data_IF_860688718941
#
_entry.id   IF_860688718941
#
_cell.length_a   1.000
_cell.length_b   1.000
_cell.length_c   1.000
_cell.angle_alpha   90.00
_cell.angle_beta   90.00
_cell.angle_gamma   90.00
#
_symmetry.space_group_name_H-M   'P 1'
#
loop_
_entity.id
_entity.type
_entity.pdbx_description
1 polymer ?
#
# COMPACT_ATOMS: atom_id res chain seq x y z
N UNK A 1 5.71 2.99 -1.39
CA UNK A 1 4.66 2.73 -2.24
C UNK A 1 5.22 2.54 -3.76
N UNK A 2 5.76 3.62 -4.24
CA UNK A 2 6.85 3.54 -5.71
C UNK A 2 7.86 2.33 -5.77
N UNK A 3 8.73 2.32 -4.78
CA UNK A 3 9.54 1.45 -4.96
C UNK A 3 8.61 -0.43 -4.92
N UNK A 4 8.29 -0.64 -4.35
CA UNK A 4 7.47 -1.98 -4.54
C UNK A 4 6.95 -1.91 -5.66
N UNK A 5 5.91 -0.78 -6.36
CA UNK A 5 5.61 -1.05 -7.69
C UNK A 5 6.35 -0.91 -8.95
N UNK A 6 7.34 -0.31 -8.64
CA UNK A 6 8.24 -0.57 -9.82
C UNK A 6 8.98 -2.42 -9.50
N UNK A 7 9.27 -2.93 -8.53
CA UNK A 7 9.42 -4.15 -8.13
C UNK A 7 8.66 -4.57 -9.31
N UNK A 8 7.17 -4.62 -8.81
CA UNK A 8 6.35 -5.23 -9.09
C UNK A 8 5.99 -5.33 -11.03
N UNK A 9 5.85 -4.49 -11.52
CA UNK A 9 6.69 -4.12 -12.97
C UNK A 9 7.66 -4.80 -13.33
N UNK A 10 9.19 -4.86 -12.86
CA UNK A 10 10.13 -5.14 -13.52
C UNK A 10 9.72 -7.01 -13.44
N UNK A 11 8.98 -7.48 -12.21
CA UNK A 11 8.40 -8.81 -11.99
C UNK A 11 8.17 -9.56 -13.64
N UNK A 12 6.82 -8.60 -13.92
CA UNK A 12 5.98 -8.64 -14.89
C UNK A 12 6.56 -8.92 -16.66
N UNK A 13 7.69 -8.42 -16.66
CA UNK A 13 8.73 -9.00 -17.77
C UNK A 13 9.69 -10.21 -17.25
N UNK A 14 9.98 -10.62 -16.11
CA UNK A 14 10.57 -11.78 -16.27
C UNK A 14 9.61 -13.01 -16.47
N UNK A 15 10.06 -14.48 -17.29
CA UNK A 15 9.58 -15.75 -17.65
C UNK A 15 9.84 -16.73 -15.80
N UNK A 16 9.26 -17.58 -16.45
CA UNK A 16 9.13 -18.61 -15.13
C UNK A 16 10.54 -19.72 -15.17
N UNK A 17 11.18 -19.43 -16.22
CA UNK A 17 12.85 -19.95 -16.79
C UNK A 17 13.64 -19.70 -15.51
N UNK A 18 13.38 -17.97 -14.37
CA UNK A 18 14.09 -17.84 -13.36
C UNK A 18 13.69 -17.79 -12.01
N UNK A 19 12.97 -18.75 -11.71
CA UNK A 19 11.85 -18.69 -10.60
C UNK A 19 13.19 -18.33 -9.27
N UNK A 20 14.30 -18.66 -9.14
CA UNK A 20 14.54 -18.07 -8.51
C UNK A 20 15.03 -16.63 -8.42
N UNK A 21 15.23 -16.17 -9.29
CA UNK A 21 15.30 -14.11 -9.32
C UNK A 21 13.97 -14.09 -9.17
N UNK A 22 12.68 -14.24 -9.70
CA UNK A 22 11.51 -13.91 -9.20
C UNK A 22 10.86 -14.18 -7.97
N UNK A 23 11.52 -15.14 -7.11
CA UNK A 23 10.77 -15.47 -6.09
C UNK A 23 11.72 -14.22 -4.78
N UNK A 24 13.15 -14.08 -5.32
CA UNK A 24 13.91 -12.85 -4.60
C UNK A 24 13.18 -11.77 -4.76
N UNK A 25 13.00 -11.40 -5.98
CA UNK A 25 12.47 -9.89 -6.11
C UNK A 25 10.94 -10.07 -5.65
N UNK A 26 10.30 -10.86 -5.44
CA UNK A 26 8.90 -11.12 -4.71
C UNK A 26 9.32 -10.48 -3.45
N UNK A 27 9.75 -11.34 -2.60
CA UNK A 27 9.98 -10.75 -1.26
C UNK A 27 10.76 -9.61 -0.99
N UNK A 28 11.20 -9.07 -1.92
CA UNK A 28 12.16 -7.73 -1.36
C UNK A 28 10.51 -6.88 -1.79
N UNK A 29 10.29 -6.87 -2.95
CA UNK A 29 8.72 -5.94 -3.25
C UNK A 29 7.72 -6.34 -1.69
N UNK A 30 7.74 -6.88 -1.22
CA UNK A 30 6.67 -7.89 -0.24
C UNK A 30 7.84 -6.51 1.44
N UNK A 31 8.76 -7.22 1.32
CA UNK A 31 9.42 -6.45 2.41
C UNK A 31 9.55 -5.24 2.54
N UNK A 32 9.35 -4.32 1.26
CA UNK A 32 9.28 -2.82 0.85
C UNK A 32 8.06 -3.08 1.45
N UNK A 33 6.66 -3.25 1.20
CA UNK A 33 5.81 -3.01 1.37
C UNK A 33 4.99 -3.02 2.77
N UNK A 34 6.15 -4.20 3.76
CA UNK A 34 5.76 -3.78 4.84
C UNK A 34 6.40 -2.88 5.67
N UNK A 35 7.47 -2.29 5.09
CA UNK A 35 8.06 -0.89 5.43
C UNK A 35 7.01 0.23 5.59
N UNK A 36 6.55 0.44 4.68
CA UNK A 36 5.39 1.58 4.42
C UNK A 36 4.56 1.34 5.24
N UNK A 37 4.22 0.13 6.03
CA UNK A 37 3.49 -0.18 6.77
C UNK A 37 3.68 0.09 8.15
N UNK A 38 4.80 0.12 8.57
CA UNK A 38 4.96 0.54 9.77
C UNK A 38 5.15 2.20 9.75
N UNK A 39 5.76 3.12 8.80
CA UNK A 39 5.81 4.17 8.68
C UNK A 39 4.57 4.89 8.54
N UNK A 40 3.61 4.37 8.29
CA UNK A 40 1.66 4.65 8.28
C UNK A 40 1.32 4.30 10.06
N UNK A 41 1.85 3.39 10.38
CA UNK A 41 1.45 3.21 11.51
C UNK A 41 2.41 4.34 12.39
N UNK A 42 3.55 4.67 12.33
CA UNK A 42 4.01 5.66 13.05
C UNK A 42 3.54 7.18 12.80
N UNK A 43 3.38 7.49 11.51
CA UNK A 43 2.71 8.46 11.09
C UNK A 43 1.41 9.40 11.88
N UNK A 44 0.20 8.22 11.47
CA UNK A 44 -0.87 8.24 12.38
C UNK A 44 -0.48 8.98 14.00
N UNK A 45 0.27 7.96 14.74
CA UNK A 45 0.18 8.29 15.86
C UNK A 45 1.19 10.01 16.26
N UNK A 46 2.32 10.07 15.44
CA UNK A 46 2.52 11.82 15.31
C UNK A 46 1.74 12.37 15.15
N UNK A 47 0.31 12.74 14.03
CA UNK A 47 -0.52 13.08 14.03
C UNK A 47 -1.19 13.63 15.12
N UNK A 48 -1.82 12.32 15.96
CA UNK A 48 -2.60 12.69 17.40
C UNK A 48 -2.28 11.76 18.31
N UNK A 49 -1.52 11.58 19.07
CA UNK A 49 -1.43 10.57 19.72
C UNK A 49 -2.21 10.76 20.81
N UNK A 50 -3.04 11.36 21.00
CA UNK A 50 -4.78 11.23 21.66
C UNK A 50 -5.52 10.27 21.36
N UNK A 51 -5.93 10.23 20.07
CA UNK A 51 -6.57 9.51 19.07
C UNK A 51 -6.22 8.75 18.33
N UNK A 52 -4.99 8.49 17.70
CA UNK A 52 -4.07 7.76 16.75
C UNK A 52 -4.63 6.56 16.65
N UNK A 53 -5.02 5.31 17.68
CA UNK A 53 -5.82 4.69 17.66
C UNK A 53 -7.43 4.39 17.13
N UNK A 54 -8.01 5.12 17.63
CA UNK A 54 -9.20 5.55 16.37
C UNK A 54 -8.78 5.46 14.77
N UNK A 55 -8.07 6.79 14.74
CA UNK A 55 -7.43 7.04 13.63
C UNK A 55 -7.25 5.59 12.60
N UNK A 56 -6.12 5.09 13.66
CA UNK A 56 -5.74 3.40 12.81
C UNK A 56 -7.06 2.70 13.08
N UNK A 57 -7.41 1.89 13.50
CA UNK A 57 -9.12 1.13 13.10
C UNK A 57 -9.53 1.72 12.06
N UNK A 58 -10.26 3.04 12.07
CA UNK A 58 -10.82 3.40 10.90
C UNK A 58 -9.90 3.35 9.66
N UNK A 59 -9.33 3.58 9.55
CA UNK A 59 -7.79 3.43 8.30
C UNK A 59 -7.63 1.66 7.92
N UNK A 60 -7.87 0.94 8.94
CA UNK A 60 -7.66 -0.74 8.92
C UNK A 60 -8.95 -0.96 8.24
N UNK A 61 -10.34 -0.68 8.39
CA UNK A 61 -11.09 -1.05 8.23
C UNK A 61 -11.30 -0.55 6.71
N UNK A 62 -10.96 0.70 6.76
CA UNK A 62 -11.40 1.07 4.79
C UNK A 62 -10.21 -0.12 3.74
N UNK A 63 -8.72 -0.35 4.67
CA UNK A 63 -7.89 -0.84 4.23
C UNK A 63 -8.49 -2.37 3.81
N UNK A 64 -9.71 -2.98 4.30
CA UNK A 64 -9.90 -4.31 4.34
C UNK A 64 -11.20 -4.56 2.73
N UNK A 65 -11.53 -3.34 2.23
CA UNK A 65 -12.43 -3.13 0.89
C UNK A 65 -11.60 -3.66 0.06
N UNK A 66 -10.01 -2.87 -0.18
CA UNK A 66 -9.42 -3.80 -1.50
C UNK A 66 -8.93 -5.05 -1.24
N UNK A 67 -9.05 -5.66 -0.12
CA UNK A 67 -8.52 -6.76 0.21
C UNK A 67 -10.07 -7.77 -0.20
N UNK A 68 -10.87 -7.42 -0.59
CA UNK A 68 -12.14 -8.31 -0.65
C UNK A 68 -12.54 -7.86 -2.04
N UNK A 69 -12.47 -7.18 -2.66
CA UNK A 69 -12.10 -6.87 -3.81
C UNK A 69 -11.37 -7.27 -4.86
N UNK A 70 -9.92 -7.17 -4.34
CA UNK A 70 -8.56 -7.65 -5.56
C UNK A 70 -9.03 -9.49 -5.65
N UNK A 71 -9.54 -10.26 -5.36
CA UNK A 71 -9.57 -11.77 -5.90
C UNK A 71 -10.61 -11.71 -6.66
N UNK A 72 -11.89 -10.95 -7.08
CA UNK A 72 -12.68 -10.44 -7.75
C UNK A 72 -11.82 -10.28 -9.00
N UNK A 73 -11.28 -8.62 -8.74
CA UNK A 73 -11.10 -7.99 -9.78
C UNK A 73 -9.74 -9.37 -10.84
N UNK A 74 -8.83 -10.15 -9.65
CA UNK A 74 -8.02 -10.88 -10.29
C UNK A 74 -8.45 -12.06 -11.07
N UNK A 75 -9.85 -12.41 -10.67
CA UNK A 75 -10.56 -13.34 -11.63
C UNK A 75 -10.77 -12.85 -12.52
N UNK A 76 -11.68 -11.93 -12.86
CA UNK A 76 -11.93 -10.92 -13.95
C UNK A 76 -11.34 -10.91 -15.18
N UNK A 77 -9.99 -10.49 -14.28
CA UNK A 77 -8.80 -10.17 -15.61
C UNK A 77 -8.13 -11.12 -16.50
N UNK A 78 -7.89 -12.10 -14.92
CA UNK A 78 -6.80 -13.67 -15.62
C UNK A 78 -7.44 -14.92 -15.93
N UNK A 79 -9.20 -15.19 -16.66
CA UNK A 79 -10.11 -16.03 -16.67
C UNK A 79 -8.62 -17.42 -17.54
N UNK A 80 -7.42 -17.23 -18.18
CA UNK A 80 -7.13 -18.55 -18.98
C UNK A 80 -5.62 -18.28 -18.45
N UNK A 81 -5.44 -17.58 -17.32
CA UNK A 81 -4.13 -17.70 -16.82
C UNK A 81 -2.75 -17.23 -17.80
N UNK A 82 -2.82 -16.43 -18.56
CA UNK A 82 -1.95 -16.20 -18.98
C UNK A 82 -0.96 -15.31 -19.10
N UNK A 83 0.05 -15.10 -19.42
CA UNK A 83 1.13 -14.24 -19.38
C UNK A 83 0.61 -12.40 -19.46
N UNK A 84 0.07 -12.40 -20.25
CA UNK A 84 -0.18 -11.13 -20.85
C UNK A 84 -1.33 -10.74 -19.72
N UNK A 85 -2.53 -11.72 -19.19
CA UNK A 85 -3.58 -10.99 -18.50
C UNK A 85 -2.74 -10.78 -17.27
N UNK A 86 -1.49 -11.68 -16.76
CA UNK A 86 -0.95 -11.06 -15.50
C UNK A 86 -0.10 -9.70 -16.11
N UNK A 87 0.40 -9.29 -17.09
CA UNK A 87 1.27 -8.41 -16.68
C UNK A 87 -0.29 -7.09 -16.82
N UNK A 88 -1.17 -7.24 -17.33
CA UNK A 88 -2.04 -6.33 -17.56
C UNK A 88 -2.90 -5.87 -15.93
N UNK A 89 -2.33 -6.97 -14.88
CA UNK A 89 -2.85 -6.76 -13.57
C UNK A 89 -1.38 -6.35 -12.70
N UNK A 90 -0.38 -6.60 -13.39
CA UNK A 90 0.11 -5.97 -12.54
C UNK A 90 0.70 -4.54 -12.67
N UNK A 91 0.68 -4.35 -14.08
CA UNK A 91 0.28 -2.49 -14.59
C UNK A 91 -0.98 -1.98 -13.64
N UNK A 92 -1.66 -2.43 -13.84
CA UNK A 92 -3.41 -2.01 -12.79
C UNK A 92 -2.63 -1.76 -11.48
N UNK A 93 -2.07 -2.76 -10.95
CA UNK A 93 -1.73 -2.57 -9.29
C UNK A 93 -0.10 -1.51 -9.31
N UNK A 94 0.36 -1.50 -10.11
CA UNK A 94 1.26 -0.83 -10.41
C UNK A 94 0.90 1.34 -10.61
N UNK A 95 -0.23 1.17 -11.00
CA UNK A 95 -1.09 2.47 -11.34
C UNK A 95 -1.22 2.54 -10.18
N UNK A 96 -2.31 2.07 -9.49
CA UNK A 96 -2.90 1.91 -8.06
C UNK A 96 -1.51 2.67 -6.63
N UNK A 97 -0.62 1.83 -6.56
CA UNK A 97 0.04 1.80 -6.15
C UNK A 97 1.00 3.05 -6.08
N UNK A 98 1.47 3.72 -7.39
CA UNK A 98 2.07 4.90 -7.94
C UNK A 98 0.91 6.11 -7.58
N UNK A 99 -0.42 6.07 -7.63
CA UNK A 99 -1.84 7.21 -7.51
C UNK A 99 -1.20 7.14 -5.85
N UNK A 100 -2.05 6.23 -5.33
CA UNK A 100 -1.41 6.73 -3.57
C UNK A 100 -0.46 6.86 -3.06
N UNK A 101 0.84 6.96 -3.70
CA UNK A 101 1.85 7.45 -3.49
C UNK A 101 2.17 9.19 -3.81
N UNK A 102 1.06 9.34 -4.85
CA UNK A 102 1.00 10.65 -5.54
C UNK A 102 0.36 11.64 -4.43
N UNK A 103 -0.62 11.16 -4.25
CA UNK A 103 -2.10 11.35 -2.95
C UNK A 103 -1.33 11.73 -1.93
N UNK A 104 -0.61 10.82 -1.25
CA UNK A 104 0.48 10.46 0.10
C UNK A 104 1.10 12.52 -0.31
N UNK A 105 2.43 12.42 -1.32
CA UNK A 105 2.93 13.34 -1.65
C UNK A 105 2.06 14.99 -1.49
N UNK A 106 1.27 14.43 -2.32
CA UNK A 106 0.49 15.87 -2.32
C UNK A 106 -0.39 16.31 -1.50
N UNK A 107 -1.02 15.48 -0.13
CA UNK A 107 -1.54 16.15 1.00
C UNK A 107 -1.11 15.25 2.35
N UNK A 108 -0.19 14.39 2.29
CA UNK A 108 0.69 13.91 2.85
C UNK A 108 0.96 15.57 4.38
N UNK A 109 1.25 15.11 5.53
CA UNK A 109 1.11 16.17 6.58
C UNK A 109 2.15 15.38 7.81
N UNK A 110 2.92 15.89 8.10
CA UNK A 110 3.62 15.23 9.40
C UNK A 110 3.24 16.34 10.93
N UNK A 111 2.18 16.97 10.77
CA UNK A 111 2.57 17.71 12.05
C UNK A 111 0.95 17.46 12.93
N UNK A 112 1.41 17.43 14.23
CA UNK A 112 0.21 17.40 15.44
C UNK A 112 -0.96 18.59 14.59
N UNK A 113 -1.47 17.70 14.85
CA UNK A 113 -3.48 18.29 14.13
C UNK A 113 -3.67 19.13 15.88
N UNK A 114 -4.07 20.43 15.38
CA UNK A 114 -4.59 21.09 16.32
C UNK A 114 -5.58 20.42 17.44
N UNK A 115 -6.37 19.75 16.79
CA UNK A 115 -7.62 18.73 17.34
C UNK A 115 -7.46 17.76 18.18
N UNK A 116 -5.63 17.76 18.01
CA UNK A 116 -5.46 16.60 19.34
C UNK A 116 -5.03 16.68 20.46
N UNK A 117 -4.87 18.54 20.56
CA UNK A 117 -4.01 18.95 21.79
C UNK A 117 -4.74 18.90 23.22
N UNK A 118 -5.16 18.28 24.00
CA UNK A 118 -5.59 18.23 25.09
C UNK A 118 -5.87 19.94 25.33
N UNK A 119 -7.31 20.14 25.50
CA UNK A 119 -7.56 21.42 25.84
C UNK A 119 -7.10 21.70 26.87
N UNK A 120 -6.36 22.68 27.85
CA UNK A 120 -5.99 22.76 29.14
C UNK A 120 -7.66 23.65 29.58
N UNK A 121 -7.60 22.68 30.70
CA UNK A 121 -9.12 22.61 31.47
C UNK A 121 -8.22 23.65 32.26
N UNK A 122 -8.31 25.30 32.13
CA UNK A 122 -8.21 26.29 33.01
C UNK A 122 -9.36 25.62 34.40
N UNK A 123 -8.66 25.52 35.32
CA UNK A 123 -9.14 25.69 36.49
C UNK A 123 -9.46 27.00 36.39
#
# INVERSE_FOLDING_TARGET
LVVPAILLTALSFFDCEQTAFVVVLMCLAASFLSLNFVGLMVNMFDISPTHGGQIMTVSNTIANFPGILTPYTVAQFTPNNTREQWQKMFFLTAGILTFGALCFVVFGKVTVEKWSVPTEKKE
#
